data_IF_141927031037
#
_entry.id   IF_141927031037
#
_cell.length_a   1.000
_cell.length_b   1.000
_cell.length_c   1.000
_cell.angle_alpha   90.00
_cell.angle_beta   90.00
_cell.angle_gamma   90.00
#
_symmetry.space_group_name_H-M   'P 1'
#
loop_
_entity.id
_entity.type
_entity.pdbx_description
1 polymer ?
#
# COMPACT_ATOMS: atom_id res chain seq x y z
N UNK A 1 3.86 1.56 0.14
CA UNK A 1 3.93 2.56 -0.18
C UNK A 1 5.51 2.99 -0.82
N UNK A 2 6.68 2.51 -0.77
CA UNK A 2 7.82 2.50 -1.26
C UNK A 2 7.62 2.41 -2.90
N UNK A 3 7.18 0.89 -3.33
CA UNK A 3 6.65 1.26 -4.80
C UNK A 3 5.89 2.30 -5.78
N UNK A 4 4.87 2.56 -4.74
CA UNK A 4 4.03 4.24 -5.10
C UNK A 4 5.05 5.36 -5.46
N UNK A 5 6.14 5.18 -4.68
CA UNK A 5 7.46 6.36 -4.95
C UNK A 5 8.02 5.92 -6.20
N UNK A 6 8.21 5.12 -6.51
CA UNK A 6 9.04 4.89 -7.77
C UNK A 6 8.30 4.91 -9.07
N UNK A 7 7.18 4.16 -8.96
CA UNK A 7 6.27 3.97 -10.30
C UNK A 7 4.82 4.83 -9.97
N UNK A 8 4.46 5.33 -9.35
CA UNK A 8 3.46 6.34 -9.00
C UNK A 8 2.29 5.66 -8.41
N UNK A 9 1.18 5.98 -7.25
CA UNK A 9 0.23 4.89 -6.87
C UNK A 9 -0.64 3.93 -7.37
N UNK A 10 -1.29 4.30 -8.48
CA UNK A 10 -2.06 3.11 -9.12
C UNK A 10 -1.12 2.34 -9.85
N UNK A 11 -0.06 2.74 -10.58
CA UNK A 11 0.38 1.27 -11.24
C UNK A 11 1.48 0.20 -9.90
N UNK A 12 1.61 1.07 -9.18
CA UNK A 12 1.92 0.50 -7.77
C UNK A 12 1.24 -0.36 -7.44
N UNK A 13 -0.13 -0.05 -7.22
CA UNK A 13 -1.35 -0.48 -6.52
C UNK A 13 -1.75 -1.44 -7.45
N UNK A 14 -1.85 -1.55 -8.81
CA UNK A 14 -1.96 -2.59 -9.88
C UNK A 14 -1.23 -3.31 -9.88
N UNK A 15 0.37 -2.95 -10.06
CA UNK A 15 1.15 -4.60 -9.95
C UNK A 15 1.28 -4.83 -8.81
N UNK A 16 0.88 -4.50 -7.38
CA UNK A 16 1.09 -5.19 -6.24
C UNK A 16 -0.26 -6.51 -5.94
N UNK A 17 -1.62 -6.01 -6.79
CA UNK A 17 -2.68 -6.75 -6.97
C UNK A 17 -2.04 -8.12 -7.58
N UNK A 18 -1.99 -8.40 -9.00
CA UNK A 18 -1.14 -8.98 -10.23
C UNK A 18 -0.15 -9.75 -9.37
N UNK A 19 0.65 -9.50 -8.74
CA UNK A 19 2.29 -9.79 -7.86
C UNK A 19 1.11 -10.84 -6.69
N UNK A 20 -0.12 -10.46 -6.29
CA UNK A 20 -0.48 -11.43 -5.00
C UNK A 20 -1.17 -12.58 -5.78
N UNK A 21 -1.75 -12.35 -6.74
CA UNK A 21 -2.56 -13.14 -7.77
C UNK A 21 -1.53 -14.18 -7.93
N UNK A 22 -0.53 -14.17 -8.88
CA UNK A 22 0.76 -15.12 -9.00
C UNK A 22 1.46 -15.56 -8.02
N UNK A 23 1.41 -15.33 -6.63
CA UNK A 23 2.08 -15.71 -5.96
C UNK A 23 1.41 -16.96 -4.83
N UNK A 24 0.12 -16.41 -4.86
CA UNK A 24 -0.87 -17.49 -4.43
C UNK A 24 -0.91 -18.57 -5.08
N UNK A 25 -0.72 -18.27 -6.56
CA UNK A 25 -1.15 -19.61 -7.56
C UNK A 25 0.31 -20.76 -7.37
N UNK A 26 1.60 -19.78 -7.33
CA UNK A 26 2.84 -20.31 -6.96
C UNK A 26 2.29 -21.20 -5.61
N UNK A 27 1.80 -20.49 -4.75
CA UNK A 27 1.79 -21.28 -3.04
C UNK A 27 1.18 -22.13 -3.33
N UNK A 28 -0.25 -22.40 -3.92
CA UNK A 28 -1.44 -23.73 -4.08
C UNK A 28 -0.33 -24.57 -4.74
N UNK A 29 0.05 -24.75 -5.84
CA UNK A 29 0.72 -25.95 -6.69
C UNK A 29 1.57 -26.18 -5.66
N UNK A 30 2.68 -25.68 -4.72
CA UNK A 30 3.05 -26.54 -4.04
C UNK A 30 3.00 -26.71 -2.62
N UNK A 31 1.87 -26.28 -2.27
CA UNK A 31 1.02 -27.07 -1.19
C UNK A 31 1.45 -26.19 0.37
N UNK A 32 1.61 -25.10 -0.15
CA UNK A 32 2.42 -23.89 0.51
C UNK A 32 1.18 -22.68 1.24
N UNK A 33 0.68 -22.95 2.94
CA UNK A 33 0.09 -22.11 2.87
C UNK A 33 0.64 -20.23 3.24
N UNK A 34 0.27 -19.61 2.04
CA UNK A 34 0.79 -18.63 2.17
C UNK A 34 0.53 -17.75 2.88
N UNK A 35 1.32 -16.49 3.77
CA UNK A 35 0.62 -15.22 4.98
C UNK A 35 1.17 -13.92 4.07
N UNK A 36 0.39 -13.28 3.45
CA UNK A 36 1.13 -11.72 2.89
C UNK A 36 0.52 -10.75 4.57
N UNK A 37 2.05 -10.02 4.39
CA UNK A 37 2.61 -9.11 5.24
C UNK A 37 2.18 -7.97 4.69
N UNK A 38 1.22 -7.35 5.49
CA UNK A 38 0.90 -5.69 4.29
C UNK A 38 1.53 -4.69 5.14
N UNK A 39 2.69 -4.03 4.28
CA UNK A 39 3.57 -2.79 4.90
C UNK A 39 2.78 -1.50 5.03
N UNK A 40 3.12 -0.41 5.46
CA UNK A 40 2.71 0.87 5.62
C UNK A 40 2.51 1.63 4.51
N UNK A 41 1.64 2.84 4.46
CA UNK A 41 0.66 3.34 3.23
C UNK A 41 -0.01 2.57 2.35
N UNK A 42 -0.34 1.16 2.84
CA UNK A 42 -1.67 0.26 2.09
C UNK A 42 -2.85 0.85 2.12
N UNK A 43 -3.87 0.68 1.41
CA UNK A 43 -5.38 1.04 1.49
C UNK A 43 -5.71 -0.09 3.05
N UNK A 44 -5.22 -0.84 3.38
CA UNK A 44 -5.19 -2.06 4.53
C UNK A 44 -4.99 -1.03 6.04
N UNK A 45 -3.86 -0.35 5.44
CA UNK A 45 -2.51 0.01 7.10
C UNK A 45 -3.48 1.42 7.10
N UNK A 46 -3.67 2.04 5.94
CA UNK A 46 -4.29 3.59 6.71
C UNK A 46 -5.63 3.95 6.79
N UNK A 47 -6.23 3.14 6.37
CA UNK A 47 -7.76 3.55 6.76
C UNK A 47 -8.03 4.86 6.17
N UNK A 48 -6.98 4.68 4.48
CA UNK A 48 -7.29 5.35 3.50
C UNK A 48 -8.70 5.50 2.95
N UNK A 49 -9.50 4.80 3.09
CA UNK A 49 -10.78 3.67 2.67
C UNK A 49 -11.08 3.28 3.71
N UNK A 50 -12.51 2.84 4.07
CA UNK A 50 -12.92 1.89 5.13
C UNK A 50 -11.85 0.19 5.07
N UNK A 51 -11.25 -0.09 5.85
CA UNK A 51 -10.08 -1.02 6.28
C UNK A 51 -11.06 -2.39 5.76
N UNK A 52 -12.26 -2.39 6.47
CA UNK A 52 -13.24 -3.32 6.34
C UNK A 52 -13.36 -3.90 4.58
N UNK A 53 -13.93 -2.91 3.74
CA UNK A 53 -13.73 -3.32 2.39
C UNK A 53 -11.98 -3.76 1.77
N UNK A 54 -11.45 -2.53 2.11
CA UNK A 54 -10.03 -3.17 1.45
C UNK A 54 -9.25 -4.57 1.78
N UNK A 55 -9.91 -5.07 3.09
CA UNK A 55 -9.56 -6.63 3.47
C UNK A 55 -10.46 -7.28 2.16
N UNK A 56 -11.68 -7.15 2.31
CA UNK A 56 -12.34 -7.74 1.20
C UNK A 56 -11.82 -7.66 -0.14
N UNK A 57 -11.72 -6.45 -0.80
CA UNK A 57 -10.99 -6.06 -2.19
C UNK A 57 -9.92 -6.89 -2.32
N UNK A 58 -9.02 -7.59 -1.45
CA UNK A 58 -8.00 -8.54 -1.78
C UNK A 58 -7.98 -9.54 -2.66
N UNK A 59 -7.19 -9.61 -3.64
CA UNK A 59 -7.19 -10.92 -4.80
C UNK A 59 -7.64 -11.90 -4.21
N UNK A 60 -8.79 -12.84 -4.37
CA UNK A 60 -9.60 -13.97 -3.98
C UNK A 60 -7.98 -15.32 -3.23
N UNK A 61 -8.48 -15.76 -2.31
CA UNK A 61 -7.88 -16.94 -1.40
C UNK A 61 -6.34 -16.17 -0.66
N UNK A 62 -6.02 -14.95 -1.16
CA UNK A 62 -4.47 -14.42 -0.65
C UNK A 62 -4.15 -14.25 0.71
N UNK A 63 -5.67 -13.86 1.69
CA UNK A 63 -5.95 -13.82 3.12
C UNK A 63 -5.70 -15.34 3.73
N UNK A 64 -6.74 -16.06 3.59
CA UNK A 64 -6.81 -17.60 3.74
C UNK A 64 -6.76 -17.35 5.39
N UNK A 65 -7.45 -17.08 6.41
CA UNK A 65 -7.64 -16.69 7.60
C UNK A 65 -6.58 -16.39 8.35
N UNK A 66 -5.35 -15.60 7.26
CA UNK A 66 -4.17 -15.39 8.29
C UNK A 66 -3.84 -13.93 8.17
N UNK A 67 -3.72 -12.91 8.70
CA UNK A 67 -3.85 -11.12 7.82
C UNK A 67 -2.95 -11.17 8.57
N UNK A 68 -1.97 -10.18 8.42
CA UNK A 68 -1.15 -9.55 9.51
C UNK A 68 -0.78 -8.26 7.84
N UNK A 69 -0.97 -7.03 8.90
CA UNK A 69 -1.29 -5.87 8.67
C UNK A 69 -0.26 -4.59 9.64
N UNK A 70 0.70 -4.27 8.85
CA UNK A 70 1.17 -3.01 9.69
C UNK A 70 -0.12 -1.50 10.06
N UNK A 71 -0.08 -1.56 11.80
CA UNK A 71 -1.14 -0.32 11.70
C UNK A 71 0.01 0.77 11.96
N UNK A 72 0.09 1.91 11.42
CA UNK A 72 0.50 3.14 11.56
C UNK A 72 0.52 3.47 11.95
N UNK A 73 2.05 4.72 12.62
CA UNK A 73 1.86 5.26 14.24
C UNK A 73 0.82 6.28 14.52
N UNK A 74 0.58 7.35 13.05
CA UNK A 74 -0.26 8.13 12.89
C UNK A 74 -1.43 7.93 12.90
N UNK A 75 -1.94 6.92 13.01
CA UNK A 75 -3.02 5.91 13.32
C UNK A 75 -3.91 5.26 14.71
N UNK A 76 -2.94 4.76 15.38
CA UNK A 76 -2.69 4.54 16.89
C UNK A 76 -3.85 4.38 17.65
N UNK A 77 -3.47 6.04 17.84
CA UNK A 77 -4.80 6.49 18.64
C UNK A 77 -6.41 6.42 18.41
N UNK A 78 -6.69 6.72 17.11
CA UNK A 78 -7.63 6.40 16.39
C UNK A 78 -8.09 5.05 16.01
N UNK A 79 -7.77 4.03 16.07
CA UNK A 79 -7.73 3.21 15.84
C UNK A 79 -7.73 2.06 17.24
N UNK A 80 -7.00 2.50 18.58
CA UNK A 80 -6.74 1.76 19.82
C UNK A 80 -7.14 2.63 20.78
N UNK A 81 -6.88 3.80 21.09
CA UNK A 81 -7.10 4.72 22.07
C UNK A 81 -8.04 4.55 22.97
N UNK A 82 -9.22 4.72 22.73
CA UNK A 82 -10.67 5.06 23.19
C UNK A 82 -11.51 3.20 22.48
N UNK A 83 -11.65 2.29 24.08
CA UNK A 83 -12.31 1.53 24.19
C UNK A 83 -13.28 0.83 23.17
N UNK A 84 -13.97 1.46 23.25
CA UNK A 84 -15.18 1.77 21.78
C UNK A 84 -14.45 1.57 20.46
N UNK A 85 -13.91 2.01 19.96
CA UNK A 85 -13.01 2.05 18.76
C UNK A 85 -11.85 1.07 18.64
N UNK A 86 -11.25 1.08 19.89
CA UNK A 86 -10.18 -0.58 19.71
C UNK A 86 -11.45 -1.33 19.63
N UNK A 87 -12.70 -2.15 19.71
CA UNK A 87 -13.70 -2.92 19.74
C UNK A 87 -14.03 -2.98 18.47
N UNK A 88 -14.19 -1.69 17.97
CA UNK A 88 -14.95 -1.80 16.66
C UNK A 88 -13.50 -2.13 15.54
N UNK A 89 -12.59 -1.70 15.61
CA UNK A 89 -11.47 -1.85 14.71
C UNK A 89 -11.09 -3.10 14.67
N UNK A 90 -11.13 -3.93 15.71
CA UNK A 90 -10.65 -5.36 16.09
C UNK A 90 -12.21 -6.87 15.35
N UNK A 91 -13.36 -5.93 15.77
CA UNK A 91 -14.07 -6.65 15.05
C UNK A 91 -14.03 -6.50 13.56
N UNK A 92 -13.91 -5.45 12.64
CA UNK A 92 -13.60 -5.54 11.50
C UNK A 92 -12.71 -5.79 10.77
N UNK A 93 -11.65 -6.19 11.57
CA UNK A 93 -10.90 -7.04 11.07
C UNK A 93 -10.92 -8.58 10.88
N UNK A 94 -11.42 -8.87 11.72
CA UNK A 94 -12.00 -10.09 12.39
C UNK A 94 -12.98 -10.67 11.46
N UNK A 95 -14.19 -9.92 11.05
CA UNK A 95 -15.06 -10.21 10.19
C UNK A 95 -14.67 -10.00 8.73
N UNK A 96 -13.90 -9.23 8.13
CA UNK A 96 -13.39 -8.82 7.25
C UNK A 96 -12.65 -10.32 6.31
N UNK A 97 -11.56 -10.36 7.62
CA UNK A 97 -10.70 -11.72 7.48
C UNK A 97 -11.40 -12.84 7.13
N UNK A 98 -12.44 -12.85 8.00
CA UNK A 98 -13.56 -14.20 7.72
C UNK A 98 -14.18 -14.44 6.77
N UNK A 99 -14.63 -13.29 6.05
CA UNK A 99 -15.89 -13.11 4.93
C UNK A 99 -15.00 -12.92 3.63
N UNK A 100 -13.49 -12.33 3.30
CA UNK A 100 -12.82 -13.11 2.55
C UNK A 100 -12.34 -14.38 1.65
N UNK A 101 -12.57 -14.80 2.81
CA UNK A 101 -12.24 -16.44 3.10
C UNK A 101 -13.44 -17.48 2.87
N UNK A 102 -14.27 -16.78 2.74
CA UNK A 102 -15.50 -17.89 2.68
C UNK A 102 -16.62 -16.85 1.36
N UNK A 103 -16.21 -15.61 1.08
CA UNK A 103 -17.23 -15.12 -0.31
C UNK A 103 -15.91 -14.28 -0.92
N UNK A 104 -15.16 -14.90 -1.80
CA UNK A 104 -14.13 -13.98 -2.40
C UNK A 104 -14.88 -13.10 -3.49
N UNK A 105 -13.74 -11.79 -3.45
CA UNK A 105 -14.21 -10.97 -4.46
C UNK A 105 -14.72 -11.64 -5.92
N UNK A 106 -15.21 -10.95 -6.81
CA UNK A 106 -15.56 -11.06 -8.26
C UNK A 106 -13.96 -10.75 -8.99
N UNK A 107 -13.64 -12.12 -9.96
CA UNK A 107 -12.19 -11.84 -10.99
C UNK A 107 -12.36 -10.78 -11.79
N UNK A 108 -11.31 -9.87 -11.77
CA UNK A 108 -11.79 -8.37 -12.81
C UNK A 108 -12.14 -9.04 -14.22
N UNK A 109 -12.59 -8.84 -14.98
CA UNK A 109 -12.94 -8.96 -16.37
C UNK A 109 -11.43 -8.79 -17.45
N UNK A 110 -11.64 -9.65 -18.15
CA UNK A 110 -10.39 -9.19 -18.59
C UNK A 110 -10.19 -7.70 -19.99
N UNK A 111 -10.89 -6.87 -19.87
CA UNK A 111 -11.54 -5.88 -20.55
C UNK A 111 -10.95 -4.71 -19.50
N UNK A 112 -11.16 -5.07 -18.24
CA UNK A 112 -10.84 -4.74 -17.09
C UNK A 112 -9.15 -3.77 -16.43
N UNK A 113 -8.69 -5.47 -16.88
CA UNK A 113 -7.04 -5.93 -16.53
C UNK A 113 -6.11 -5.44 -17.50
N UNK A 114 -7.09 -4.86 -19.23
CA UNK A 114 -6.55 -4.52 -20.16
C UNK A 114 -6.38 -3.01 -20.10
N UNK A 115 -7.67 -2.32 -19.50
CA UNK A 115 -7.40 -1.22 -18.95
C UNK A 115 -6.73 -0.52 -18.18
N UNK A 116 -6.48 -1.45 -16.51
CA UNK A 116 -5.24 -1.54 -15.62
C UNK A 116 -3.88 -1.49 -16.24
N UNK A 117 -3.67 -2.29 -17.04
CA UNK A 117 -2.02 -2.28 -17.90
C UNK A 117 -1.96 -0.83 -18.54
N UNK A 118 -2.79 -0.76 -19.23
CA UNK A 118 -2.48 0.67 -20.58
C UNK A 118 -2.65 1.87 -19.06
N UNK A 119 -3.34 1.92 -18.01
CA UNK A 119 -2.96 2.85 -17.13
C UNK A 119 -2.31 3.08 -16.77
N UNK A 120 -1.47 2.10 -16.22
CA UNK A 120 -0.45 2.09 -15.28
C UNK A 120 0.44 2.17 -15.92
N UNK A 121 0.80 1.99 -17.25
CA UNK A 121 2.10 2.69 -18.51
C UNK A 121 1.88 4.27 -17.94
N UNK A 122 0.45 4.45 -18.34
CA UNK A 122 0.41 6.25 -18.71
C UNK A 122 0.97 6.87 -17.65
N UNK A 123 0.39 6.21 -16.39
CA UNK A 123 0.34 6.77 -15.13
C UNK A 123 2.10 6.92 -14.27
N UNK A 124 2.85 5.99 -14.27
CA UNK A 124 4.38 5.70 -14.41
C UNK A 124 5.15 6.43 -15.08
N UNK A 125 4.69 6.54 -16.32
CA UNK A 125 5.41 7.32 -17.27
C UNK A 125 5.03 8.58 -16.53
N UNK A 126 4.06 9.46 -16.37
CA UNK A 126 3.61 11.09 -15.66
C UNK A 126 3.91 10.95 -14.45
N UNK A 127 4.05 9.68 -14.06
CA UNK A 127 5.00 10.38 -12.63
C UNK A 127 6.08 10.14 -12.52
N UNK A 128 6.84 9.80 -13.64
CA UNK A 128 8.59 10.03 -13.30
C UNK A 128 9.01 10.55 -14.77
N UNK A 129 8.08 11.31 -15.23
CA UNK A 129 8.15 12.44 -16.44
C UNK A 129 8.63 14.00 -14.81
N UNK A 130 7.76 14.13 -13.97
CA UNK A 130 7.88 15.05 -12.78
C UNK A 130 8.84 14.59 -11.74
N UNK A 131 8.53 13.58 -10.98
CA UNK A 131 9.30 13.28 -9.89
C UNK A 131 10.68 12.84 -10.56
N UNK A 132 11.30 12.48 -11.53
CA UNK A 132 12.89 12.02 -11.67
C UNK A 132 13.21 12.54 -12.38
N UNK A 133 12.69 13.13 -13.63
CA UNK A 133 13.05 13.22 -15.09
C UNK A 133 12.69 14.84 -15.51
N UNK A 134 11.91 15.92 -14.62
CA UNK A 134 12.22 17.49 -14.91
C UNK A 134 12.98 17.59 -13.58
N UNK A 135 14.31 18.60 -14.02
CA UNK A 135 15.59 18.80 -13.41
C UNK A 135 14.98 19.59 -12.31
N UNK A 136 14.15 20.76 -12.16
CA UNK A 136 13.82 21.77 -11.08
C UNK A 136 12.73 20.80 -9.90
N UNK A 137 12.41 19.52 -10.01
CA UNK A 137 11.65 19.32 -9.16
C UNK A 137 12.41 18.67 -7.88
N UNK A 138 13.27 18.26 -7.46
CA UNK A 138 14.35 18.70 -6.35
C UNK A 138 14.41 20.04 -5.59
N UNK A 139 14.77 20.80 -6.08
CA UNK A 139 14.98 22.33 -6.37
C UNK A 139 13.17 22.93 -5.52
N UNK A 140 12.25 22.78 -6.17
CA UNK A 140 10.41 23.33 -6.17
C UNK A 140 10.18 22.28 -4.74
N UNK A 141 10.68 21.03 -4.63
CA UNK A 141 9.79 20.31 -4.12
C UNK A 141 10.61 20.50 -2.60
N UNK A 142 12.19 21.24 -2.38
CA UNK A 142 12.65 21.45 -1.34
C UNK A 142 12.12 23.03 -0.60
N UNK A 143 11.55 23.97 -1.52
CA UNK A 143 11.00 25.08 -1.60
C UNK A 143 9.83 25.08 -1.15
N UNK A 144 8.53 24.20 -1.78
CA UNK A 144 7.79 24.01 -1.74
C UNK A 144 6.93 23.00 -0.27
N UNK A 145 7.93 22.96 0.45
CA UNK A 145 7.34 21.65 1.67
C UNK A 145 9.02 21.97 2.64
N UNK A 146 7.99 21.32 3.96
CA UNK A 146 9.24 21.46 5.10
C UNK A 146 10.06 20.14 4.88
N UNK A 147 10.38 19.56 3.91
CA UNK A 147 11.02 18.31 4.00
C UNK A 147 12.71 18.67 4.64
N UNK A 148 12.99 19.43 4.59
CA UNK A 148 14.25 19.99 4.96
C UNK A 148 14.63 20.39 6.30
N UNK A 149 13.37 21.02 6.97
CA UNK A 149 13.24 21.28 8.34
C UNK A 149 12.90 20.31 9.34
N UNK A 150 11.76 19.04 8.83
CA UNK A 150 11.38 17.81 9.08
C UNK A 150 12.54 17.09 9.27
N UNK A 151 13.70 16.94 8.43
CA UNK A 151 14.93 16.23 8.99
C UNK A 151 15.36 16.56 10.02
N UNK A 152 15.92 18.05 10.08
CA UNK A 152 16.74 18.23 11.10
C UNK A 152 16.05 18.57 12.35
N UNK A 153 14.60 18.24 12.54
CA UNK A 153 14.14 18.08 13.70
C UNK A 153 14.05 16.82 14.57
N UNK A 154 14.19 17.50 15.95
CA UNK A 154 14.20 15.76 16.37
C UNK A 154 12.70 15.18 16.38
N UNK A 155 12.16 15.00 15.47
CA UNK A 155 10.31 14.65 15.65
C UNK A 155 10.64 12.62 14.89
N UNK A 156 11.23 12.30 13.90
CA UNK A 156 11.79 11.07 13.70
C UNK A 156 13.06 10.58 14.24
N UNK A 157 13.13 9.42 14.60
CA UNK A 157 14.16 8.39 15.14
C UNK A 157 15.17 8.07 14.21
N UNK A 158 14.83 7.92 13.02
CA UNK A 158 15.53 7.77 11.56
C UNK A 158 16.04 9.05 11.16
N UNK A 159 17.16 8.73 10.01
CA UNK A 159 17.76 9.91 8.90
C UNK A 159 16.68 10.01 8.32
N UNK A 160 16.89 11.04 7.59
CA UNK A 160 15.79 11.69 6.59
C UNK A 160 16.01 11.17 4.97
N UNK A 161 17.02 11.04 5.14
CA UNK A 161 18.46 10.28 3.68
C UNK A 161 18.78 9.15 4.18
N UNK A 162 19.17 8.11 3.44
CA UNK A 162 20.30 6.95 3.16
C UNK A 162 21.54 7.20 2.46
N UNK A 163 21.40 8.38 1.74
CA UNK A 163 22.58 9.49 1.47
C UNK A 163 22.44 10.81 0.86
N UNK A 164 23.42 11.11 1.59
CA UNK A 164 23.68 12.82 1.41
C UNK A 164 23.25 13.42 -0.21
N UNK A 165 24.02 12.75 -0.85
CA UNK A 165 23.46 13.17 -2.15
C UNK A 165 22.46 12.93 -3.43
N UNK A 166 21.47 11.75 -2.57
CA UNK A 166 20.53 11.12 -3.01
C UNK A 166 19.12 12.10 -3.23
N UNK A 167 19.79 13.31 -3.98
CA UNK A 167 18.03 13.45 -5.07
C UNK A 167 18.21 12.60 -6.16
N UNK A 168 17.35 11.10 -6.27
CA UNK A 168 17.64 10.31 -7.66
C UNK A 168 17.81 10.84 -8.79
N UNK A 169 19.56 10.57 -9.22
CA UNK A 169 19.98 10.07 -10.25
C UNK A 169 19.03 9.20 -11.37
#
# INVERSE_FOLDING_TARGET
SDSGKDAGRLSAAWQLYKAQEELIEVAKKHGVKLTMFHGRGGTVGRGGGPTHLAILSQPADTIQGSLRVTIQGEVIERSFGEAQLCFKTLQRYTAATLEHGMIPPLTPKPEWRALMDDMAVVATERYRSIVFREPRFVEYFRLATPELEYGRMNIGSRPSKRKPSGGHR
#
